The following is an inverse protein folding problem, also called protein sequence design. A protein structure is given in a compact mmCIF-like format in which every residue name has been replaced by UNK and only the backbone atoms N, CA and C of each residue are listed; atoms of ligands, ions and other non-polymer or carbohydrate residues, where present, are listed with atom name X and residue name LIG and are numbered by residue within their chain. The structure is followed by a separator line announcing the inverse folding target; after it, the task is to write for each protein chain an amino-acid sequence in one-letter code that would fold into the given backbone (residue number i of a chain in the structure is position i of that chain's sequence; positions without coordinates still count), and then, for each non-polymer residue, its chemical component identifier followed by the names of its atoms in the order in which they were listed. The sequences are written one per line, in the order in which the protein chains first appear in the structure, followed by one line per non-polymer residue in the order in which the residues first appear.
data_IF_514434129761
#
_entry.id   IF_514434129761
#
_cell.length_a   1.000
_cell.length_b   1.000
_cell.length_c   1.000
_cell.angle_alpha   90.00
_cell.angle_beta   90.00
_cell.angle_gamma   90.00
#
_symmetry.space_group_name_H-M   'P 1'
#
loop_
_entity.id
_entity.type
_entity.pdbx_description
1 polymer ?
#
# COMPACT_ATOMS: atom_id res chain seq x y z
N UNK A 1 7.02 10.95 5.84
CA UNK A 1 5.93 10.41 5.01
C UNK A 1 5.72 11.15 3.85
N UNK A 2 7.30 10.91 2.65
CA UNK A 2 7.88 11.24 1.86
C UNK A 2 7.01 11.02 0.42
N UNK A 3 5.92 12.15 0.17
CA UNK A 3 5.88 12.15 -1.14
C UNK A 3 6.44 12.17 -2.50
N UNK A 4 7.18 11.21 -2.54
CA UNK A 4 8.14 10.68 -4.35
C UNK A 4 7.15 10.35 -5.06
N UNK A 5 7.14 11.86 -5.76
CA UNK A 5 6.48 11.48 -7.25
C UNK A 5 7.27 10.77 -8.51
N UNK A 6 8.09 9.43 -8.06
CA UNK A 6 8.71 9.06 -9.21
C UNK A 6 8.04 8.95 -10.52
N UNK A 7 8.53 9.44 -11.59
CA UNK A 7 7.71 9.21 -13.03
C UNK A 7 7.69 6.94 -12.79
N UNK A 8 6.36 7.07 -13.39
CA UNK A 8 6.02 5.52 -13.39
C UNK A 8 7.22 5.00 -13.87
N UNK A 9 7.58 5.14 -14.75
CA UNK A 9 8.10 4.23 -15.84
C UNK A 9 9.57 4.31 -15.14
N UNK A 10 10.48 4.63 -13.94
CA UNK A 10 11.20 4.38 -13.49
C UNK A 10 11.04 3.81 -12.18
N UNK A 11 10.19 4.21 -11.59
CA UNK A 11 9.67 3.10 -10.56
C UNK A 11 9.38 1.96 -10.94
N UNK A 12 8.56 1.64 -12.11
CA UNK A 12 8.44 0.04 -12.49
C UNK A 12 9.92 -0.81 -12.50
N UNK A 13 10.82 0.43 -13.06
CA UNK A 13 12.03 -0.37 -13.23
C UNK A 13 12.84 -0.68 -12.00
N UNK A 14 13.17 0.55 -11.28
CA UNK A 14 13.70 0.22 -9.90
C UNK A 14 12.93 -0.71 -8.91
N UNK A 15 11.63 -1.13 -8.72
CA UNK A 15 10.97 -2.00 -8.37
C UNK A 15 11.59 -3.69 -8.66
N UNK A 16 11.78 -4.06 -10.07
CA UNK A 16 12.33 -5.42 -9.83
C UNK A 16 13.72 -5.52 -9.10
N UNK A 17 14.36 -4.79 -8.31
CA UNK A 17 15.12 -4.61 -7.56
C UNK A 17 15.80 -4.32 -6.48
N UNK A 18 15.11 -2.94 -6.52
CA UNK A 18 14.52 -2.00 -4.99
C UNK A 18 12.97 -2.34 -4.67
N UNK A 19 13.31 -1.94 -3.28
CA UNK A 19 11.99 -1.38 -2.76
C UNK A 19 11.46 0.10 -3.25
N UNK A 20 10.67 0.50 -3.66
CA UNK A 20 10.21 1.97 -3.98
C UNK A 20 9.28 2.31 -3.17
N UNK A 21 8.88 3.80 -2.56
CA UNK A 21 8.12 4.46 -1.68
C UNK A 21 6.80 3.54 -2.47
N UNK A 22 6.42 3.32 -4.21
CA UNK A 22 5.36 2.83 -4.66
C UNK A 22 5.44 1.64 -4.09
N UNK A 23 6.36 0.52 -4.66
CA UNK A 23 5.91 -0.96 -4.38
C UNK A 23 5.62 -1.18 -2.58
N UNK A 24 6.50 -0.43 -1.41
CA UNK A 24 6.47 -0.91 -0.36
C UNK A 24 4.83 -0.34 0.11
N UNK A 25 4.16 0.85 -0.65
CA UNK A 25 2.68 1.23 -0.16
C UNK A 25 1.58 0.50 -0.25
N UNK A 26 1.89 -0.74 -0.99
CA UNK A 26 0.95 -1.96 -1.33
C UNK A 26 0.85 -2.58 -0.27
N UNK A 27 1.94 -2.87 0.19
CA UNK A 27 1.83 -3.98 1.96
C UNK A 27 0.93 -2.91 2.92
N UNK A 28 0.70 -1.63 2.68
CA UNK A 28 0.25 -0.80 3.61
C UNK A 28 -1.46 -0.67 3.49
N UNK A 29 -1.88 -1.39 2.04
CA UNK A 29 -3.36 -1.57 1.92
C UNK A 29 -4.29 -2.19 2.94
N UNK A 30 -5.23 -1.71 3.29
CA UNK A 30 -6.20 -2.19 4.58
C UNK A 30 -6.27 -3.61 4.29
N UNK A 31 -6.73 -4.25 2.74
CA UNK A 31 -7.18 -5.58 2.86
C UNK A 31 -5.90 -6.29 2.17
N UNK A 32 -6.20 -7.41 2.54
CA UNK A 32 -5.63 -8.56 1.79
C UNK A 32 -6.35 -8.93 0.31
N UNK A 33 -5.57 -9.63 -0.86
CA UNK A 33 -4.19 -10.06 -0.38
C UNK A 33 -3.13 -8.71 -0.27
N UNK A 34 -3.74 -7.29 -0.68
CA UNK A 34 -2.53 -6.11 -0.86
C UNK A 34 -1.90 -6.04 0.30
N UNK A 35 -2.33 -6.22 1.89
CA UNK A 35 -1.62 -5.80 3.14
C UNK A 35 -0.59 -7.03 3.18
N UNK A 36 -0.69 -8.77 2.93
CA UNK A 36 0.13 -9.53 2.40
C UNK A 36 1.03 -9.86 1.50
N UNK A 37 1.28 -8.63 0.95
CA UNK A 37 2.78 -8.43 -0.27
C UNK A 37 3.42 -7.76 -0.18
N UNK A 38 4.80 -7.55 -0.84
CA UNK A 38 5.67 -6.35 -0.75
C UNK A 38 6.63 -6.26 0.41
N UNK A 39 6.95 -7.53 1.13
CA UNK A 39 7.58 -7.83 2.06
C UNK A 39 8.87 -6.97 2.20
N UNK A 40 9.53 -6.85 1.23
CA UNK A 40 11.38 -6.77 0.91
C UNK A 40 11.21 -5.12 1.44
N UNK A 41 12.01 -5.31 2.53
CA UNK A 41 12.44 -3.75 2.94
C UNK A 41 13.68 -2.83 2.44
N UNK A 42 14.61 -3.25 1.64
CA UNK A 42 15.34 -2.56 0.81
C UNK A 42 15.04 -3.26 -0.73
N UNK A 43 15.60 -4.38 -0.75
CA UNK A 43 15.62 -5.75 -1.95
C UNK A 43 14.43 -6.25 -2.70
N UNK A 44 13.78 -5.79 -3.66
CA UNK A 44 12.54 -6.16 -3.88
C UNK A 44 12.60 -7.26 -4.38
N UNK A 45 13.46 -7.79 -5.24
CA UNK A 45 14.23 -9.06 -5.88
C UNK A 45 13.76 -10.39 -5.04
N UNK A 46 14.01 -10.65 -3.80
CA UNK A 46 13.05 -11.46 -3.17
C UNK A 46 11.81 -11.44 -3.23
N UNK A 47 10.60 -10.29 -3.09
CA UNK A 47 9.40 -10.74 -3.29
C UNK A 47 9.12 -11.21 -4.67
N UNK A 48 9.87 -10.94 -5.68
CA UNK A 48 10.17 -11.34 -7.42
C UNK A 48 10.09 -12.82 -7.56
N UNK A 49 11.29 -13.31 -6.59
CA UNK A 49 11.61 -14.85 -6.82
C UNK A 49 10.59 -15.47 -5.54
N UNK A 50 9.78 -15.09 -4.63
CA UNK A 50 8.78 -15.30 -3.85
C UNK A 50 7.51 -15.62 -4.16
N UNK A 51 7.20 -14.42 -5.19
CA UNK A 51 5.82 -14.31 -5.66
C UNK A 51 5.01 -13.64 -4.93
N UNK A 52 5.67 -12.66 -3.86
CA UNK A 52 4.63 -11.95 -2.98
C UNK A 52 4.51 -10.41 -3.84
N UNK A 53 4.77 -10.48 -4.89
CA UNK A 53 4.51 -8.87 -5.28
C UNK A 53 3.17 -8.80 -6.18
N UNK A 54 2.46 -7.47 -5.56
CA UNK A 54 1.41 -7.48 -5.91
C UNK A 54 1.47 -5.73 -6.52
N UNK A 55 1.07 -4.87 -7.78
CA UNK A 55 1.08 -4.22 -8.26
C UNK A 55 -0.31 -3.28 -7.73
N UNK A 56 -0.67 -2.10 -7.79
CA UNK A 56 -1.68 -1.16 -7.42
C UNK A 56 -1.27 0.11 -7.90
N UNK A 57 -2.48 0.84 -8.75
CA UNK A 57 -2.07 2.00 -8.99
C UNK A 57 -2.78 2.87 -7.68
N UNK A 58 -1.35 3.38 -7.11
CA UNK A 58 -1.83 3.83 -5.70
C UNK A 58 -2.42 4.67 -5.80
N UNK A 59 -3.02 5.58 -6.94
CA UNK A 59 -3.68 7.33 -6.92
C UNK A 59 -4.75 6.70 -7.03
N UNK A 60 -5.16 5.82 -7.20
CA UNK A 60 -6.86 5.72 -7.45
C UNK A 60 -7.30 4.47 -6.46
N UNK A 61 -6.24 3.79 -5.63
CA UNK A 61 -6.91 2.43 -5.44
C UNK A 61 -6.18 2.09 -3.78
N UNK A 62 -5.33 3.23 -3.55
CA UNK A 62 -4.57 2.28 -2.06
C UNK A 62 -5.65 3.55 -0.85
N UNK A 63 -6.40 2.41 -0.18
CA UNK A 63 -6.47 3.15 1.17
C UNK A 63 -5.75 2.22 2.04
N UNK A 64 -5.37 3.30 3.08
CA UNK A 64 -4.30 3.22 4.32
C UNK A 64 -5.24 2.56 5.60
N UNK A 65 -4.68 1.34 6.01
CA UNK A 65 -5.80 0.94 7.62
C UNK A 65 -5.63 -0.54 7.60
N UNK A 66 -6.52 -1.02 8.46
CA UNK A 66 -6.72 -2.30 8.58
C UNK A 66 -8.02 -3.07 8.71
N UNK A 67 -8.80 -3.24 7.52
CA UNK A 67 -9.95 -3.54 7.50
C UNK A 67 -10.32 -4.28 9.08
N UNK A 68 -9.97 -4.95 9.67
CA UNK A 68 -10.95 -5.22 11.06
C UNK A 68 -10.95 -3.76 11.86
N UNK A 69 -10.14 -3.05 11.60
CA UNK A 69 -10.48 -1.61 12.63
C UNK A 69 -10.79 -0.70 11.81
N UNK A 70 -11.93 -0.32 10.76
CA UNK A 70 -12.35 0.86 9.71
C UNK A 70 -12.95 1.19 10.56
N UNK A 71 -13.16 2.42 11.45
CA UNK A 71 -14.17 2.97 12.25
C UNK A 71 -14.52 3.52 11.29
N UNK A 72 -16.51 3.24 11.45
CA UNK A 72 -17.49 3.03 11.28
C UNK A 72 -18.06 4.96 11.47
N UNK A 73 -17.08 5.86 10.69
CA UNK A 73 -17.52 6.85 10.81
C UNK A 73 -19.02 7.67 10.33
N UNK A 74 -19.74 6.90 10.79
CA UNK A 74 -21.57 6.98 10.83
C UNK A 74 -22.40 6.93 12.00
N UNK A 75 -22.09 6.81 13.01
CA UNK A 75 -22.97 7.07 14.08
C UNK A 75 -22.09 8.11 15.12
N UNK A 76 -21.28 8.75 15.36
CA UNK A 76 -20.95 9.20 16.76
C UNK A 76 -21.51 10.96 16.93
N UNK A 77 -21.63 11.43 15.42
CA UNK A 77 -21.78 13.04 15.05
C UNK A 77 -23.06 13.16 15.25
N UNK A 78 -24.63 12.18 15.52
CA UNK A 78 -25.55 12.05 15.32
C UNK A 78 -26.31 11.81 16.85
N UNK A 79 -25.36 11.68 18.22
CA UNK A 79 -25.40 11.27 19.41
C UNK A 79 -25.12 12.51 20.47
N UNK A 80 -24.70 13.52 19.34
CA UNK A 80 -24.37 15.09 19.94
C UNK A 80 -25.14 15.89 20.07
N UNK A 81 -26.19 15.95 19.17
CA UNK A 81 -27.43 16.57 18.95
C UNK A 81 -28.81 16.03 19.30
N UNK A 82 -28.97 15.09 20.13
CA UNK A 82 -29.81 14.44 20.93
C UNK A 82 -29.61 14.62 22.29
#
# INVERSE_FOLDING_TARGET
MQISRFPKKIDKYLSYILVTPNFHKVHHHYVQPHTDSNYGNIFSIWDHIFGTVKELDIMKELVYGIDTHMENMSILTLKIFL
#
